data_IF_441123108503
#
_entry.id   IF_441123108503
#
_cell.length_a   1.000
_cell.length_b   1.000
_cell.length_c   1.000
_cell.angle_alpha   90.00
_cell.angle_beta   90.00
_cell.angle_gamma   90.00
#
_symmetry.space_group_name_H-M   'P 1'
#
loop_
_entity.id
_entity.type
_entity.pdbx_description
1 polymer ?
#
# COMPACT_ATOMS: atom_id res chain seq x y z
N UNK A 1 -9.91 -35.36 3.10
CA UNK A 1 -9.63 -34.01 3.09
C UNK A 1 -11.39 -33.58 2.54
N UNK A 2 -12.15 -32.69 3.20
CA UNK A 2 -13.53 -32.31 2.55
C UNK A 2 -13.06 -31.38 1.65
N UNK A 3 -14.57 -31.75 0.80
CA UNK A 3 -14.69 -30.90 -0.13
C UNK A 3 -15.31 -29.80 -0.42
N UNK A 4 -14.62 -29.23 -0.98
CA UNK A 4 -14.64 -27.27 -0.78
C UNK A 4 -16.27 -27.11 -1.56
N UNK A 5 -16.99 -26.95 -0.91
CA UNK A 5 -18.30 -26.57 -1.19
C UNK A 5 -18.43 -25.58 -2.18
N UNK A 6 -18.63 -25.55 -3.46
CA UNK A 6 -18.39 -24.10 -4.36
C UNK A 6 -19.83 -23.66 -4.29
N UNK A 7 -19.93 -22.70 -3.43
CA UNK A 7 -21.54 -22.14 -3.60
C UNK A 7 -21.99 -21.49 -5.03
N UNK A 8 -23.29 -21.73 -5.12
CA UNK A 8 -23.97 -21.23 -6.20
C UNK A 8 -23.58 -19.74 -6.46
N UNK A 9 -24.10 -19.68 -8.08
CA UNK A 9 -23.91 -18.14 -8.55
C UNK A 9 -24.43 -17.01 -7.66
N UNK A 10 -25.95 -17.75 -7.37
CA UNK A 10 -26.37 -16.46 -6.20
C UNK A 10 -25.53 -16.45 -5.03
N UNK A 11 -25.19 -17.13 -4.07
CA UNK A 11 -24.47 -17.34 -3.09
C UNK A 11 -23.28 -15.80 -3.21
N UNK A 12 -22.38 -16.20 -4.63
CA UNK A 12 -21.53 -15.68 -4.77
C UNK A 12 -21.88 -13.89 -4.86
N UNK A 13 -22.82 -13.91 -5.40
CA UNK A 13 -23.94 -12.35 -5.89
C UNK A 13 -23.86 -11.72 -4.56
N UNK A 14 -24.67 -12.54 -3.58
CA UNK A 14 -25.14 -12.37 -2.56
C UNK A 14 -24.51 -11.64 -1.59
N UNK A 15 -22.77 -12.35 -1.58
CA UNK A 15 -21.57 -12.26 -0.70
C UNK A 15 -20.62 -10.71 -1.21
N UNK A 16 -21.01 -10.61 -2.67
CA UNK A 16 -20.43 -9.37 -3.23
C UNK A 16 -21.47 -8.19 -2.60
N UNK A 17 -22.88 -8.13 -2.66
CA UNK A 17 -23.53 -7.12 -2.06
C UNK A 17 -23.58 -7.24 -0.85
N UNK A 18 -23.02 -8.35 0.10
CA UNK A 18 -22.49 -7.96 1.62
C UNK A 18 -21.23 -7.55 1.42
N UNK A 19 -20.60 -7.40 0.90
CA UNK A 19 -19.07 -7.29 1.21
C UNK A 19 -19.19 -5.37 0.67
N UNK A 20 -20.32 -5.12 -0.96
CA UNK A 20 -20.17 -3.62 -0.56
C UNK A 20 -21.02 -3.31 -0.05
N UNK A 21 -22.21 -3.60 0.87
CA UNK A 21 -22.58 -2.94 2.21
C UNK A 21 -22.14 -2.31 3.29
N UNK A 22 -21.01 -3.37 3.72
CA UNK A 22 -19.91 -3.15 4.76
C UNK A 22 -19.21 -2.01 4.16
N UNK A 23 -18.81 -1.97 2.92
CA UNK A 23 -17.24 -0.97 2.51
C UNK A 23 -18.41 0.32 2.72
N UNK A 24 -19.34 0.20 2.33
CA UNK A 24 -20.50 2.03 2.40
C UNK A 24 -20.33 1.93 4.06
N UNK A 25 -20.90 0.98 4.75
CA UNK A 25 -21.28 1.24 5.73
C UNK A 25 -19.47 1.61 6.53
N UNK A 26 -18.88 1.32 6.44
CA UNK A 26 -16.68 1.51 6.81
C UNK A 26 -16.88 2.79 6.26
N UNK A 27 -17.31 3.23 5.33
CA UNK A 27 -16.70 4.74 4.38
C UNK A 27 -18.11 5.45 5.44
N UNK A 28 -19.06 5.33 5.59
CA UNK A 28 -20.16 6.10 6.75
C UNK A 28 -19.26 6.45 8.16
N UNK A 29 -18.89 5.42 8.65
CA UNK A 29 -18.07 5.58 10.01
C UNK A 29 -16.85 6.20 9.79
N UNK A 30 -16.25 5.98 8.41
CA UNK A 30 -15.18 6.47 8.38
C UNK A 30 -15.36 8.62 7.47
N UNK A 31 -16.71 8.88 7.70
CA UNK A 31 -16.50 9.86 7.00
C UNK A 31 -16.08 11.23 7.81
N UNK A 32 -15.19 12.49 6.84
CA UNK A 32 -14.56 13.47 7.62
C UNK A 32 -15.38 13.90 8.76
N UNK A 33 -14.70 13.84 10.07
CA UNK A 33 -15.38 14.93 10.83
C UNK A 33 -15.52 16.50 10.40
N UNK A 34 -16.18 17.44 10.70
CA UNK A 34 -16.66 18.48 10.16
C UNK A 34 -15.83 20.12 11.36
N UNK A 35 -14.72 19.28 11.91
CA UNK A 35 -13.88 20.26 12.43
C UNK A 35 -12.43 20.17 12.10
N UNK A 36 -11.22 20.84 12.51
CA UNK A 36 -9.77 21.13 12.38
C UNK A 36 -9.57 19.97 12.59
N UNK A 37 -8.79 18.80 11.88
CA UNK A 37 -8.11 17.41 12.37
C UNK A 37 -6.39 17.57 12.17
N UNK A 38 -6.05 17.12 13.29
CA UNK A 38 -4.26 17.26 13.06
C UNK A 38 -3.54 16.51 11.80
N UNK A 39 -3.08 16.91 11.73
CA UNK A 39 -2.02 16.40 10.12
C UNK A 39 -2.09 14.87 10.38
N UNK A 40 -1.42 14.30 11.74
CA UNK A 40 -1.08 12.86 12.18
C UNK A 40 -2.70 12.15 12.01
N UNK A 41 -3.81 12.10 12.71
CA UNK A 41 -4.75 11.57 12.90
C UNK A 41 -5.15 11.72 11.52
N UNK A 42 -5.58 12.92 10.54
CA UNK A 42 -5.71 13.05 8.71
C UNK A 42 -4.84 11.63 7.86
N UNK A 43 -3.69 11.68 8.50
CA UNK A 43 -2.91 10.55 7.70
C UNK A 43 -3.34 9.19 8.27
N UNK A 44 -3.83 8.74 9.72
CA UNK A 44 -4.17 7.93 10.34
C UNK A 44 -5.57 7.20 9.69
N UNK A 45 -6.23 8.39 9.06
CA UNK A 45 -7.62 7.55 8.78
C UNK A 45 -7.40 6.79 7.33
N UNK A 46 -6.33 8.44 6.52
CA UNK A 46 -6.57 8.06 4.94
C UNK A 46 -5.59 6.50 4.89
N UNK A 47 -5.04 6.09 6.12
CA UNK A 47 -4.42 4.75 5.69
C UNK A 47 -5.29 3.83 6.09
N UNK A 48 -6.00 3.81 6.94
CA UNK A 48 -6.87 2.92 7.33
C UNK A 48 -8.00 2.29 5.90
N UNK A 49 -7.84 3.65 5.41
CA UNK A 49 -9.52 3.80 3.79
C UNK A 49 -9.02 2.89 3.10
N UNK A 50 -7.28 3.62 2.85
CA UNK A 50 -6.90 2.89 1.70
C UNK A 50 -6.13 1.50 2.03
N UNK A 51 -6.21 1.14 3.00
CA UNK A 51 -6.06 -0.60 3.95
C UNK A 51 -7.53 -1.15 3.39
N UNK A 52 -8.76 -0.34 3.75
CA UNK A 52 -10.12 -1.44 3.44
C UNK A 52 -10.17 -1.35 2.15
N UNK A 53 -9.81 -0.31 1.45
CA UNK A 53 -10.46 -0.53 -0.10
C UNK A 53 -9.27 -1.47 -0.61
N UNK A 54 -7.78 -1.66 -0.23
CA UNK A 54 -7.30 -2.55 -0.56
C UNK A 54 -7.25 -4.03 -0.52
N UNK A 55 -8.01 -4.03 0.97
CA UNK A 55 -8.66 -5.77 0.98
C UNK A 55 -10.02 -5.93 0.43
N UNK A 56 -10.83 -4.99 -0.03
CA UNK A 56 -11.94 -5.10 -0.81
C UNK A 56 -11.93 -5.64 -2.02
N UNK A 57 -10.43 -4.97 -3.24
CA UNK A 57 -9.97 -5.05 -4.58
C UNK A 57 -9.43 -6.12 -4.31
N UNK A 58 -9.00 -6.90 -3.44
CA UNK A 58 -8.07 -8.25 -3.24
C UNK A 58 -9.34 -9.32 -3.12
N UNK A 59 -10.49 -9.17 -2.44
CA UNK A 59 -11.50 -10.13 -1.97
C UNK A 59 -11.94 -10.16 -3.41
N UNK A 60 -12.63 -9.08 -4.01
CA UNK A 60 -13.14 -9.31 -5.71
C UNK A 60 -12.70 -9.76 -6.59
N UNK A 61 -11.21 -9.63 -6.38
CA UNK A 61 -10.16 -10.38 -7.32
C UNK A 61 -10.46 -12.09 -7.08
N UNK A 62 -10.22 -12.30 -5.81
CA UNK A 62 -10.14 -13.49 -5.49
C UNK A 62 -12.15 -14.49 -6.05
N UNK A 63 -12.92 -13.41 -6.14
CA UNK A 63 -14.37 -14.08 -6.16
C UNK A 63 -14.24 -14.05 -7.34
N UNK A 64 -13.47 -12.87 -8.46
CA UNK A 64 -13.56 -13.70 -10.22
C UNK A 64 -12.65 -14.27 -10.32
N UNK A 65 -11.81 -14.55 -9.94
CA UNK A 65 -10.78 -15.56 -10.09
C UNK A 65 -11.24 -17.13 -10.26
N UNK A 66 -12.21 -17.47 -8.74
CA UNK A 66 -13.00 -18.33 -8.04
C UNK A 66 -13.95 -18.16 -9.63
N UNK A 67 -14.77 -17.57 -10.11
CA UNK A 67 -15.78 -17.63 -10.95
C UNK A 67 -15.22 -17.66 -12.44
N UNK A 68 -13.94 -17.67 -13.03
CA UNK A 68 -13.09 -18.19 -13.93
C UNK A 68 -12.47 -19.81 -13.60
N UNK A 69 -12.63 -20.05 -12.62
CA UNK A 69 -12.29 -21.40 -12.39
C UNK A 69 -13.36 -22.30 -12.79
N UNK A 70 -15.00 -21.97 -12.25
CA UNK A 70 -15.98 -22.56 -12.26
C UNK A 70 -16.33 -22.57 -13.66
N UNK A 71 -16.00 -21.36 -14.25
CA UNK A 71 -16.25 -21.15 -15.74
C UNK A 71 -15.49 -22.21 -16.40
N UNK A 72 -13.79 -22.25 -16.23
CA UNK A 72 -13.16 -23.00 -16.85
C UNK A 72 -13.53 -24.79 -16.45
N UNK A 73 -13.85 -25.04 -15.27
CA UNK A 73 -14.34 -26.44 -15.07
C UNK A 73 -15.35 -27.02 -15.86
N UNK A 74 -16.66 -26.16 -16.16
CA UNK A 74 -17.72 -26.22 -16.78
C UNK A 74 -17.62 -26.62 -18.35
N UNK A 75 -16.48 -25.97 -18.93
CA UNK A 75 -15.94 -25.68 -20.21
C UNK A 75 -15.45 -26.96 -20.57
N UNK A 76 -14.27 -27.33 -19.94
CA UNK A 76 -13.53 -28.86 -19.48
C UNK A 76 -14.41 -29.93 -19.76
N UNK A 77 -14.96 -30.25 -18.51
CA UNK A 77 -15.58 -31.06 -18.64
C UNK A 77 -16.70 -32.13 -20.11
N UNK A 78 -17.08 -30.46 -21.13
CA UNK A 78 -17.56 -31.12 -21.74
C UNK A 78 -16.63 -31.55 -23.28
N UNK A 79 -15.42 -31.78 -22.94
CA UNK A 79 -14.93 -32.07 -24.23
C UNK A 79 -14.17 -33.57 -24.52
N UNK A 80 -14.59 -34.62 -23.61
CA UNK A 80 -13.92 -35.79 -24.13
C UNK A 80 -15.21 -36.93 -23.77
N UNK A 81 -15.93 -37.33 -24.56
CA UNK A 81 -16.04 -38.53 -24.71
C UNK A 81 -16.86 -38.89 -25.87
N UNK A 82 -16.83 -39.97 -27.07
CA UNK A 82 -17.96 -39.90 -27.65
C UNK A 82 -18.89 -41.01 -27.74
N UNK A 83 -19.82 -41.54 -28.02
CA UNK A 83 -20.72 -42.32 -28.80
C UNK A 83 -22.24 -41.76 -28.52
N UNK A 84 -22.91 -42.59 -29.92
CA UNK A 84 -23.96 -42.30 -29.69
C UNK A 84 -25.46 -42.96 -29.06
N UNK A 85 -26.56 -42.62 -28.80
CA UNK A 85 -27.65 -43.57 -28.89
C UNK A 85 -29.07 -42.32 -28.46
N UNK A 86 -30.02 -42.61 -29.23
CA UNK A 86 -31.01 -41.72 -29.47
C UNK A 86 -31.93 -41.91 -28.23
N UNK A 87 -32.99 -41.07 -27.75
CA UNK A 87 -34.09 -41.25 -27.32
C UNK A 87 -34.77 -39.79 -26.46
N UNK A 88 -35.35 -39.10 -27.07
CA UNK A 88 -35.92 -37.69 -26.98
C UNK A 88 -37.34 -38.31 -26.03
N UNK A 89 -38.35 -37.24 -25.59
CA UNK A 89 -37.66 -35.79 -24.80
C UNK A 89 -38.92 -35.47 -23.66
N UNK A 90 -38.43 -34.59 -23.00
CA UNK A 90 -39.21 -33.76 -21.91
C UNK A 90 -39.51 -31.77 -22.23
N UNK A 91 -40.12 -31.60 -21.80
CA UNK A 91 -40.69 -29.60 -22.17
C UNK A 91 -40.43 -29.36 -20.88
N UNK A 92 -40.11 -27.98 -20.83
CA UNK A 92 -40.39 -26.62 -21.05
C UNK A 92 -40.01 -25.46 -20.36
N UNK A 93 -39.82 -24.50 -20.27
CA UNK A 93 -39.68 -23.39 -21.69
C UNK A 93 -39.07 -22.25 -21.38
N UNK A 94 -38.64 -21.42 -22.85
CA UNK A 94 -38.15 -20.10 -23.09
C UNK A 94 -39.06 -19.79 -24.13
N UNK A 95 -39.99 -19.03 -23.82
CA UNK A 95 -40.87 -18.88 -24.53
C UNK A 95 -40.42 -17.13 -25.79
N UNK A 96 -40.37 -17.36 -27.31
CA UNK A 96 -40.81 -16.20 -27.91
C UNK A 96 -39.32 -15.48 -29.13
N UNK A 97 -38.30 -16.19 -29.09
CA UNK A 97 -37.13 -16.28 -30.07
C UNK A 97 -36.67 -17.25 -30.84
N UNK A 98 -36.96 -18.44 -30.85
CA UNK A 98 -36.61 -19.37 -31.13
C UNK A 98 -38.40 -19.84 -32.37
N UNK A 99 -39.55 -18.84 -32.08
CA UNK A 99 -40.01 -19.14 -33.27
C UNK A 99 -40.17 -18.34 -34.66
N UNK A 100 -39.75 -16.92 -33.97
CA UNK A 100 -39.51 -15.70 -34.88
C UNK A 100 -37.55 -15.90 -36.11
N UNK A 101 -36.76 -16.99 -35.08
CA UNK A 101 -35.85 -17.59 -35.78
C UNK A 101 -36.34 -18.71 -37.08
N UNK A 102 -37.03 -19.38 -36.61
CA UNK A 102 -37.15 -20.51 -37.52
C UNK A 102 -38.50 -20.09 -38.23
N UNK A 103 -39.48 -18.72 -38.18
CA UNK A 103 -39.50 -18.76 -39.27
C UNK A 103 -39.02 -17.62 -40.50
N UNK A 104 -38.36 -16.83 -39.89
CA UNK A 104 -37.42 -16.44 -40.67
C UNK A 104 -36.67 -17.72 -41.68
N UNK A 105 -35.87 -18.41 -41.19
CA UNK A 105 -35.24 -19.46 -42.00
C UNK A 105 -36.47 -20.28 -42.79
N UNK A 106 -37.44 -20.31 -42.53
CA UNK A 106 -38.93 -20.83 -43.04
C UNK A 106 -39.24 -19.89 -44.71
N UNK A 107 -38.94 -18.91 -44.27
CA UNK A 107 -39.22 -17.47 -45.23
C UNK A 107 -38.47 -17.80 -46.40
N UNK A 108 -36.98 -17.59 -45.98
CA UNK A 108 -35.91 -17.57 -46.49
C UNK A 108 -35.66 -18.80 -47.60
N UNK A 109 -36.05 -19.91 -47.14
CA UNK A 109 -36.21 -21.24 -47.73
C UNK A 109 -37.55 -20.97 -48.52
N UNK A 110 -38.73 -20.74 -48.53
CA UNK A 110 -39.90 -20.36 -49.58
C UNK A 110 -39.51 -19.46 -50.45
N UNK A 111 -38.57 -18.17 -50.14
CA UNK A 111 -38.10 -17.19 -51.15
C UNK A 111 -37.08 -17.74 -51.99
N UNK A 112 -36.09 -18.85 -51.35
CA UNK A 112 -35.38 -19.80 -52.62
C UNK A 112 -35.75 -20.36 -53.53
N UNK A 113 -37.16 -20.95 -53.26
CA UNK A 113 -37.77 -21.71 -54.02
C UNK A 113 -38.30 -21.09 -54.83
N UNK A 114 -39.07 -19.83 -54.80
CA UNK A 114 -39.79 -19.07 -55.29
C UNK A 114 -38.76 -17.89 -56.24
N UNK A 115 -37.81 -17.99 -56.13
CA UNK A 115 -36.97 -17.42 -56.59
C UNK A 115 -36.36 -18.28 -57.91
N UNK A 116 -36.03 -20.02 -57.69
CA UNK A 116 -35.62 -20.84 -58.46
C UNK A 116 -36.61 -21.09 -59.30
N UNK A 117 -38.16 -21.27 -59.14
CA UNK A 117 -38.73 -21.15 -60.11
C UNK A 117 -39.76 -19.96 -61.02
N UNK A 118 -38.80 -18.51 -60.70
CA UNK A 118 -39.42 -17.60 -61.90
C UNK A 118 -38.94 -17.73 -62.67
N UNK A 119 -39.22 -17.17 -63.71
CA UNK A 119 -39.10 -17.16 -65.18
C UNK A 119 -38.04 -16.18 -65.71
N UNK A 120 -37.42 -16.29 -66.59
CA UNK A 120 -36.64 -15.19 -67.55
C UNK A 120 -37.26 -13.31 -67.14
N UNK A 121 -38.18 -13.66 -67.87
CA UNK A 121 -39.55 -12.42 -67.56
C UNK A 121 -39.31 -11.94 -65.82
N UNK A 122 -39.96 -12.91 -65.19
CA UNK A 122 -40.06 -12.50 -64.35
C UNK A 122 -38.74 -12.10 -63.61
N UNK A 123 -37.73 -12.61 -63.22
CA UNK A 123 -36.52 -12.66 -62.65
C UNK A 123 -35.95 -10.77 -63.03
N UNK A 124 -36.30 -10.58 -64.57
CA UNK A 124 -36.21 -9.55 -64.84
C UNK A 124 -36.96 -8.31 -64.54
N UNK A 125 -38.01 -8.47 -64.61
CA UNK A 125 -38.86 -7.49 -63.42
C UNK A 125 -38.70 -7.16 -62.10
N UNK A 126 -38.11 -8.11 -61.56
CA UNK A 126 -38.29 -8.50 -60.30
C UNK A 126 -36.86 -7.52 -59.40
N UNK A 127 -35.89 -7.66 -60.89
CA UNK A 127 -34.14 -6.64 -61.06
C UNK A 127 -34.73 -5.62 -60.71
N UNK A 128 -35.58 -5.20 -61.85
CA UNK A 128 -35.37 -3.34 -62.23
C UNK A 128 -36.74 -3.02 -60.73
N UNK A 129 -37.25 -3.64 -60.37
CA UNK A 129 -38.01 -3.13 -59.29
C UNK A 129 -37.66 -2.72 -58.16
N UNK A 130 -36.44 -3.62 -57.73
CA UNK A 130 -35.25 -4.10 -56.91
C UNK A 130 -34.26 -2.59 -56.96
N UNK A 131 -33.78 -2.89 -58.43
CA UNK A 131 -32.97 -1.67 -58.84
C UNK A 131 -33.72 0.20 -58.80
N UNK A 132 -35.04 -0.01 -58.72
CA UNK A 132 -35.98 1.19 -58.69
C UNK A 132 -35.80 1.66 -57.19
N UNK A 133 -36.56 0.91 -55.97
CA UNK A 133 -36.30 0.29 -54.95
C UNK A 133 -35.17 0.69 -54.25
N UNK A 134 -34.19 0.32 -54.66
CA UNK A 134 -32.22 0.73 -54.63
C UNK A 134 -32.66 2.16 -55.31
N UNK A 135 -33.01 2.74 -55.90
CA UNK A 135 -32.81 3.90 -56.31
C UNK A 135 -33.49 5.46 -55.46
N UNK A 136 -34.94 4.82 -55.36
CA UNK A 136 -35.58 5.73 -54.36
C UNK A 136 -34.95 5.46 -52.87
N UNK A 137 -34.11 4.73 -52.46
CA UNK A 137 -33.74 4.63 -50.86
C UNK A 137 -32.35 5.08 -51.23
N UNK A 138 -31.89 5.59 -52.29
CA UNK A 138 -30.14 5.88 -52.32
C UNK A 138 -31.12 7.62 -52.29
N UNK A 139 -31.77 7.73 -53.05
CA UNK A 139 -32.37 9.02 -53.18
C UNK A 139 -33.22 10.24 -51.49
N UNK A 140 -33.75 8.74 -51.14
CA UNK A 140 -34.30 9.72 -49.87
C UNK A 140 -33.22 9.15 -48.68
N UNK A 141 -31.65 9.33 -48.66
CA UNK A 141 -30.98 9.05 -48.14
C UNK A 141 -30.57 10.20 -47.73
N UNK A 142 -30.29 10.58 -46.23
CA UNK A 142 -29.44 11.88 -46.08
C UNK A 142 -28.27 12.05 -46.13
N UNK A 143 -27.75 12.68 -46.33
CA UNK A 143 -26.64 13.18 -46.29
C UNK A 143 -25.32 12.87 -45.23
N UNK A 144 -25.69 12.67 -44.26
CA UNK A 144 -25.28 12.33 -42.95
C UNK A 144 -24.78 11.06 -43.03
N UNK A 145 -26.23 9.49 -43.15
CA UNK A 145 -26.25 8.70 -43.58
C UNK A 145 -25.15 7.76 -44.17
N UNK A 146 -24.48 8.76 -45.64
CA UNK A 146 -23.77 8.03 -46.42
C UNK A 146 -22.46 8.89 -45.98
N UNK A 147 -22.33 9.63 -45.24
CA UNK A 147 -21.13 10.26 -44.53
C UNK A 147 -20.80 8.57 -43.63
N UNK A 148 -21.46 8.51 -42.63
CA UNK A 148 -21.40 7.76 -41.54
C UNK A 148 -21.30 6.16 -42.21
N UNK A 149 -21.91 5.61 -43.42
CA UNK A 149 -21.17 4.81 -43.75
C UNK A 149 -20.20 4.58 -44.64
N UNK A 150 -19.77 5.75 -45.12
CA UNK A 150 -17.87 6.00 -45.85
C UNK A 150 -16.99 6.43 -44.12
N UNK A 151 -17.30 6.09 -43.36
CA UNK A 151 -16.40 6.19 -42.01
C UNK A 151 -16.28 4.70 -41.68
N UNK A 152 -17.63 3.98 -41.33
CA UNK A 152 -17.80 3.07 -41.51
C UNK A 152 -16.95 1.62 -42.27
N UNK A 153 -16.84 2.35 -43.08
CA UNK A 153 -15.81 1.45 -44.69
C UNK A 153 -14.80 2.00 -44.41
N UNK A 154 -14.45 2.79 -44.03
CA UNK A 154 -12.61 3.36 -43.88
C UNK A 154 -12.20 2.75 -42.52
N UNK A 155 -12.88 2.89 -41.28
CA UNK A 155 -12.37 1.74 -40.19
C UNK A 155 -12.50 0.55 -40.70
N UNK A 156 -13.57 -0.38 -41.23
CA UNK A 156 -13.36 -1.57 -41.78
C UNK A 156 -12.32 -1.98 -42.62
N UNK A 157 -11.63 -0.95 -43.27
CA UNK A 157 -10.50 -0.71 -44.40
C UNK A 157 -9.48 -1.08 -43.71
N UNK A 158 -9.24 -0.06 -42.18
CA UNK A 158 -8.47 0.32 -41.44
C UNK A 158 -7.85 -1.29 -40.71
N UNK A 159 -8.92 -1.80 -40.34
CA UNK A 159 -9.18 -2.71 -39.54
C UNK A 159 -8.09 -4.33 -39.71
N UNK A 160 -9.11 -4.12 -41.18
CA UNK A 160 -8.26 -5.31 -42.08
C UNK A 160 -6.61 -5.21 -42.62
N UNK A 161 -6.18 -3.47 -42.92
CA UNK A 161 -4.87 -3.68 -43.08
C UNK A 161 -4.24 -3.63 -41.40
N UNK A 162 -4.64 -3.77 -40.31
CA UNK A 162 -3.19 -3.96 -39.40
C UNK A 162 -3.90 -5.19 -38.67
N UNK A 163 -5.28 -6.35 -39.13
CA UNK A 163 -5.28 -7.79 -39.09
C UNK A 163 -3.77 -7.93 -40.08
N UNK A 164 -3.82 -7.44 -40.93
CA UNK A 164 -3.34 -8.20 -42.02
C UNK A 164 -1.66 -8.21 -41.86
N UNK A 165 -1.13 -6.79 -40.63
CA UNK A 165 -0.28 -6.77 -40.45
C UNK A 165 0.49 -7.59 -39.33
N UNK A 166 -0.63 -7.22 -38.69
CA UNK A 166 -0.45 -8.41 -37.49
C UNK A 166 -0.27 -10.17 -38.02
N UNK A 167 -1.10 -10.36 -38.80
CA UNK A 167 -0.37 -11.56 -39.08
C UNK A 167 0.48 -12.21 -39.85
N UNK A 168 1.03 -11.17 -40.84
CA UNK A 168 2.24 -10.83 -41.33
C UNK A 168 3.35 -10.86 -40.41
N UNK A 169 3.46 -10.37 -39.00
CA UNK A 169 4.54 -10.09 -38.16
C UNK A 169 4.66 -11.38 -37.14
N UNK A 170 2.86 -11.88 -37.48
CA UNK A 170 3.61 -13.54 -36.48
C UNK A 170 3.90 -14.74 -37.23
N UNK A 171 3.50 -14.63 -38.55
CA UNK A 171 4.05 -15.54 -39.65
C UNK A 171 5.62 -15.43 -39.51
N UNK A 172 5.68 -13.68 -39.76
CA UNK A 172 7.52 -13.53 -39.75
C UNK A 172 7.75 -14.04 -38.22
N UNK A 173 7.92 -13.88 -37.21
CA UNK A 173 8.17 -14.00 -35.80
C UNK A 173 8.00 -15.88 -35.72
N UNK A 174 7.05 -16.16 -36.62
CA UNK A 174 7.41 -17.51 -36.21
C UNK A 174 8.16 -18.83 -37.33
N UNK A 175 8.38 -17.45 -38.40
CA UNK A 175 9.64 -18.03 -39.29
C UNK A 175 10.99 -18.32 -38.69
N UNK A 176 11.20 -17.00 -38.00
CA UNK A 176 12.49 -16.45 -37.00
C UNK A 176 12.29 -17.69 -36.14
N UNK A 177 11.70 -18.11 -34.88
CA UNK A 177 11.60 -18.67 -34.32
C UNK A 177 11.70 -20.25 -34.62
N UNK A 178 11.64 -20.29 -36.09
CA UNK A 178 11.39 -21.97 -36.31
C UNK A 178 12.90 -22.20 -37.29
N UNK A 179 13.81 -21.06 -37.76
CA UNK A 179 15.11 -20.85 -38.13
C UNK A 179 15.60 -21.03 -37.14
N UNK A 180 15.49 -20.41 -35.61
CA UNK A 180 16.24 -20.24 -34.71
C UNK A 180 16.52 -21.75 -33.69
N UNK A 181 15.33 -22.30 -33.71
CA UNK A 181 15.33 -23.92 -33.84
C UNK A 181 15.46 -24.87 -34.60
N UNK A 182 16.12 -24.32 -35.74
CA UNK A 182 16.88 -25.51 -36.22
C UNK A 182 18.58 -25.32 -36.58
N UNK A 183 19.23 -24.80 -35.85
CA UNK A 183 20.36 -23.29 -35.72
C UNK A 183 20.90 -24.62 -34.38
N UNK A 184 22.58 -25.00 -34.58
CA UNK A 184 23.06 -25.16 -33.65
C UNK A 184 23.20 -24.19 -32.58
N UNK A 185 23.90 -24.98 -31.25
CA UNK A 185 23.86 -23.78 -30.49
C UNK A 185 25.53 -22.91 -30.59
N UNK A 186 26.03 -23.38 -31.52
CA UNK A 186 27.27 -22.84 -31.75
C UNK A 186 27.08 -21.25 -33.01
N UNK A 187 26.20 -22.19 -34.00
CA UNK A 187 25.75 -21.18 -34.98
C UNK A 187 25.13 -19.86 -34.58
N UNK A 188 24.00 -20.42 -33.21
CA UNK A 188 23.18 -19.29 -32.52
C UNK A 188 24.18 -18.30 -31.97
N UNK A 189 25.30 -19.35 -31.53
CA UNK A 189 26.07 -18.35 -30.44
C UNK A 189 27.08 -17.16 -31.36
N UNK A 190 27.55 -17.68 -32.68
CA UNK A 190 28.33 -16.82 -34.12
C UNK A 190 27.46 -15.90 -34.22
N UNK A 191 26.04 -16.21 -34.72
CA UNK A 191 25.01 -15.07 -34.65
C UNK A 191 24.96 -13.83 -33.62
N UNK A 192 24.96 -14.46 -32.46
CA UNK A 192 24.85 -13.54 -31.17
C UNK A 192 26.45 -12.17 -31.53
N UNK A 193 27.63 -13.20 -31.52
CA UNK A 193 28.11 -12.40 -31.31
C UNK A 193 28.84 -11.59 -32.88
N UNK A 194 28.11 -11.86 -33.74
CA UNK A 194 28.27 -10.81 -35.11
C UNK A 194 27.15 -9.98 -35.04
N UNK A 195 26.28 -9.77 -34.07
CA UNK A 195 25.33 -9.02 -33.64
C UNK A 195 25.57 -8.05 -32.80
N UNK A 196 26.66 -8.37 -31.72
CA UNK A 196 26.90 -7.60 -30.80
C UNK A 196 28.57 -6.49 -31.12
N UNK A 197 29.30 -7.46 -32.12
CA UNK A 197 29.70 -6.51 -33.32
C UNK A 197 29.74 -5.50 -34.16
N UNK A 198 28.07 -6.22 -34.56
CA UNK A 198 27.52 -4.76 -35.51
C UNK A 198 26.87 -3.95 -34.60
N UNK A 199 26.79 -3.93 -33.60
CA UNK A 199 25.83 -2.97 -32.36
C UNK A 199 27.15 -2.12 -32.06
N UNK A 200 27.92 -3.00 -31.57
CA UNK A 200 29.57 -2.24 -31.37
C UNK A 200 30.38 -1.38 -31.92
N UNK A 201 30.12 -1.91 -33.31
CA UNK A 201 30.80 -0.78 -34.18
C UNK A 201 29.25 0.53 -34.59
N UNK A 202 28.28 0.06 -34.77
CA UNK A 202 27.26 0.82 -34.87
C UNK A 202 27.48 2.34 -34.08
N UNK A 203 27.69 1.44 -32.63
CA UNK A 203 27.70 2.59 -31.70
C UNK A 203 29.52 3.56 -31.28
N UNK A 204 30.17 2.49 -32.23
CA UNK A 204 31.56 3.45 -32.52
C UNK A 204 31.42 4.29 -33.07
N UNK A 205 30.82 4.21 -34.40
CA UNK A 205 30.62 4.99 -35.84
C UNK A 205 29.68 6.20 -35.40
N UNK A 206 28.48 6.28 -34.07
CA UNK A 206 27.30 7.37 -33.74
C UNK A 206 28.09 8.59 -33.48
N UNK A 207 27.42 9.56 -34.00
CA UNK A 207 28.28 11.11 -33.15
C UNK A 207 27.43 11.06 -32.15
N UNK A 208 28.33 11.99 -30.64
CA UNK A 208 27.93 12.35 -29.64
C UNK A 208 26.58 12.92 -29.52
N UNK A 209 25.57 13.79 -30.92
CA UNK A 209 23.94 14.07 -31.11
C UNK A 209 22.99 12.74 -30.92
N UNK A 210 23.63 11.76 -31.80
CA UNK A 210 22.55 10.32 -32.48
C UNK A 210 23.02 9.93 -30.80
N UNK A 211 24.00 9.82 -29.69
CA UNK A 211 24.17 9.18 -28.38
C UNK A 211 22.99 10.02 -27.51
N UNK A 212 23.00 10.73 -27.59
CA UNK A 212 22.41 11.57 -27.15
C UNK A 212 20.82 11.76 -26.89
N UNK A 213 20.68 11.47 -28.05
CA UNK A 213 19.04 11.35 -28.87
C UNK A 213 18.27 9.40 -28.39
N UNK A 214 19.02 8.91 -28.48
CA UNK A 214 19.29 7.59 -28.47
C UNK A 214 18.90 7.57 -27.40
N UNK A 215 20.18 8.17 -26.19
CA UNK A 215 19.71 8.01 -24.75
C UNK A 215 18.23 8.80 -24.21
N UNK A 216 18.05 9.73 -24.48
CA UNK A 216 16.62 10.62 -24.31
C UNK A 216 15.41 9.71 -25.20
N UNK A 217 14.98 8.99 -25.80
CA UNK A 217 14.13 8.55 -26.31
C UNK A 217 14.23 7.25 -25.42
N UNK A 218 15.39 6.81 -25.09
CA UNK A 218 15.17 5.13 -24.20
C UNK A 218 14.80 6.09 -22.55
N UNK A 219 15.19 7.24 -22.33
CA UNK A 219 14.74 7.45 -20.94
C UNK A 219 12.86 7.73 -21.15
N UNK A 220 12.38 8.23 -21.82
CA UNK A 220 11.42 8.41 -22.57
C UNK A 220 10.35 6.94 -22.12
N UNK A 221 11.04 6.16 -23.12
CA UNK A 221 10.63 4.68 -22.61
C UNK A 221 10.59 3.83 -21.29
N UNK A 222 11.53 4.33 -20.65
CA UNK A 222 12.10 4.23 -19.26
C UNK A 222 11.32 4.42 -18.39
N UNK A 223 10.96 6.11 -18.48
CA UNK A 223 9.52 6.66 -17.62
C UNK A 223 8.14 5.98 -18.16
N UNK A 224 7.86 5.91 -19.16
CA UNK A 224 6.66 5.47 -19.96
C UNK A 224 6.37 4.54 -19.28
N UNK A 225 7.47 3.09 -19.07
CA UNK A 225 7.28 1.90 -18.25
C UNK A 225 7.23 1.81 -17.36
N UNK A 226 8.18 2.76 -15.96
CA UNK A 226 7.72 3.17 -14.73
C UNK A 226 6.22 3.70 -14.65
N UNK A 227 5.89 4.49 -15.24
CA UNK A 227 4.40 4.80 -15.29
C UNK A 227 3.42 3.79 -15.24
N UNK A 228 3.55 3.21 -16.08
CA UNK A 228 2.52 1.73 -16.05
C UNK A 228 2.67 0.57 -15.33
N UNK A 229 3.78 0.34 -14.72
CA UNK A 229 4.10 -0.79 -13.77
C UNK A 229 3.37 -0.53 -12.23
N UNK A 230 2.95 -1.74 -11.88
CA UNK A 230 2.21 -2.03 -10.62
C UNK A 230 3.02 -1.64 -9.53
N UNK A 231 1.90 -1.51 -8.05
CA UNK A 231 3.11 -1.59 -7.05
C UNK A 231 3.59 -2.61 -6.46
N UNK A 232 3.63 -3.62 -6.87
CA UNK A 232 3.68 -4.58 -6.53
C UNK A 232 5.35 -5.38 -7.59
N UNK A 233 4.93 -5.02 -8.98
CA UNK A 233 6.26 -4.75 -10.03
C UNK A 233 7.29 -3.61 -8.84
N UNK A 234 6.58 -2.81 -9.09
CA UNK A 234 7.73 -1.97 -7.85
C UNK A 234 8.80 -2.38 -7.40
N UNK A 235 7.77 -3.28 -6.11
CA UNK A 235 8.61 -3.69 -5.09
C UNK A 235 9.45 -4.71 -5.48
N UNK A 236 9.24 -5.47 -6.55
CA UNK A 236 10.34 -6.56 -7.00
C UNK A 236 11.22 -6.27 -7.73
N UNK A 237 11.28 -5.02 -8.14
CA UNK A 237 12.24 -4.24 -8.90
C UNK A 237 13.31 -3.89 -7.84
N UNK A 238 12.58 -3.25 -6.49
CA UNK A 238 13.35 -2.50 -5.94
C UNK A 238 14.21 -3.23 -4.45
N UNK A 239 13.68 -4.66 -4.81
CA UNK A 239 14.64 -6.12 -4.17
C UNK A 239 15.20 -6.10 -4.76
N UNK A 240 15.08 -6.43 -6.16
CA UNK A 240 16.13 -7.06 -6.89
C UNK A 240 17.48 -5.96 -6.85
N UNK A 241 17.14 -4.46 -6.94
CA UNK A 241 18.01 -3.16 -6.99
C UNK A 241 18.82 -3.40 -5.16
N UNK A 242 18.02 -4.18 -4.60
CA UNK A 242 18.65 -4.00 -3.17
C UNK A 242 19.89 -4.80 -2.84
N UNK A 243 19.60 -5.96 -3.55
CA UNK A 243 20.09 -7.56 -3.82
C UNK A 243 21.59 -7.28 -4.79
N UNK A 244 21.50 -6.46 -6.05
CA UNK A 244 22.13 -6.31 -6.57
C UNK A 244 23.73 -4.92 -5.75
N UNK A 245 22.87 -3.96 -5.59
CA UNK A 245 23.73 -3.34 -4.55
C UNK A 245 24.38 -3.59 -2.92
N UNK A 246 23.53 -4.89 -2.41
CA UNK A 246 24.30 -5.36 -1.38
C UNK A 246 25.37 -6.46 -2.02
N UNK A 247 25.04 -7.15 -2.83
CA UNK A 247 26.14 -7.98 -3.73
C UNK A 247 27.54 -7.11 -4.33
N UNK A 248 27.13 -6.00 -4.95
CA UNK A 248 27.98 -5.23 -5.67
C UNK A 248 28.92 -4.44 -4.38
N UNK A 249 28.62 -4.47 -2.96
CA UNK A 249 29.21 -4.10 -1.91
C UNK A 249 30.25 -4.98 -1.25
N UNK A 250 29.81 -6.47 -1.28
CA UNK A 250 30.44 -7.41 -1.01
C UNK A 250 31.63 -7.39 -1.89
N UNK A 251 31.56 -7.66 -2.93
CA UNK A 251 32.72 -7.39 -4.16
C UNK A 251 33.28 -6.41 -4.31
N UNK A 252 33.20 -5.53 -3.88
CA UNK A 252 34.09 -4.42 -3.90
C UNK A 252 35.64 -4.11 -2.88
N UNK A 253 36.30 -4.43 -3.35
CA UNK A 253 37.63 -3.74 -2.92
C UNK A 253 37.57 -2.41 -1.69
N UNK A 254 38.50 -2.28 -0.83
CA UNK A 254 38.60 -1.43 0.05
C UNK A 254 39.14 -0.06 -1.11
N UNK A 255 39.74 -0.02 -1.52
CA UNK A 255 40.22 1.09 -2.41
C UNK A 255 39.07 1.37 -2.84
N UNK A 256 38.61 1.30 -3.59
CA UNK A 256 37.05 1.42 -4.28
C UNK A 256 35.67 1.71 -3.17
N UNK A 257 35.83 0.91 -2.05
CA UNK A 257 34.91 1.63 -1.12
C UNK A 257 35.37 2.76 -0.49
N UNK A 258 36.97 3.30 0.35
CA UNK A 258 37.55 4.45 0.23
C UNK A 258 37.38 5.74 -0.32
N UNK A 259 37.18 5.68 -1.80
CA UNK A 259 37.59 6.38 -2.92
C UNK A 259 35.73 6.88 -3.13
N UNK A 260 34.97 5.82 -2.98
CA UNK A 260 33.30 5.90 -2.50
C UNK A 260 32.77 6.91 -1.25
N UNK A 261 33.55 6.56 -0.54
CA UNK A 261 33.27 7.04 1.08
C UNK A 261 33.47 8.52 0.95
N UNK A 262 34.97 8.96 0.13
CA UNK A 262 35.37 10.20 -0.18
C UNK A 262 34.55 11.24 -1.11
N UNK A 263 33.89 10.62 -2.35
CA UNK A 263 32.89 11.41 -3.19
C UNK A 263 31.50 11.38 -1.95
N UNK A 264 31.00 10.37 -1.18
CA UNK A 264 29.94 10.66 -0.68
C UNK A 264 30.02 11.77 0.37
N UNK A 265 31.27 12.12 0.97
CA UNK A 265 31.72 13.41 2.23
C UNK A 265 31.50 14.42 1.53
N UNK A 266 32.37 14.21 0.15
CA UNK A 266 32.04 15.87 -0.87
C UNK A 266 31.04 15.69 -0.73
N UNK A 267 30.13 15.06 -1.70
CA UNK A 267 28.38 15.60 -2.15
C UNK A 267 27.88 15.98 -0.41
N UNK A 268 27.98 15.34 0.39
CA UNK A 268 27.23 15.58 1.57
C UNK A 268 27.68 17.23 2.00
N UNK A 269 29.25 17.43 1.84
CA UNK A 269 29.83 18.98 2.44
C UNK A 269 29.14 19.99 1.22
N UNK A 270 29.34 20.21 0.07
CA UNK A 270 28.79 20.41 -1.21
C UNK A 270 27.33 20.68 -0.63
N UNK A 271 26.24 19.58 -0.50
CA UNK A 271 24.95 20.07 0.15
C UNK A 271 24.84 20.88 0.84
N UNK A 272 25.56 21.09 2.15
CA UNK A 272 25.36 21.61 2.89
C UNK A 272 25.80 23.08 2.75
N UNK A 273 26.96 23.11 1.85
CA UNK A 273 27.11 24.54 1.34
C UNK A 273 26.03 25.23 0.67
N UNK A 274 25.22 24.15 -0.31
CA UNK A 274 23.98 24.99 -0.93
C UNK A 274 23.08 24.93 -0.16
N UNK A 275 22.47 24.36 0.87
CA UNK A 275 21.38 24.37 2.37
C UNK A 275 21.32 25.72 2.21
N UNK A 276 20.13 26.36 2.17
CA UNK A 276 19.42 27.05 2.87
C UNK A 276 19.20 27.21 4.22
N UNK A 277 19.26 28.27 4.78
CA UNK A 277 18.93 28.40 6.56
C UNK A 277 17.59 27.95 6.89
N UNK A 278 16.68 27.96 6.03
CA UNK A 278 15.56 27.18 6.24
C UNK A 278 15.15 25.76 6.29
N UNK A 279 16.24 24.93 5.28
CA UNK A 279 16.35 23.80 5.32
C UNK A 279 16.96 23.56 6.67
N UNK A 280 17.97 23.71 6.93
CA UNK A 280 19.26 23.20 7.95
C UNK A 280 17.95 23.39 9.43
N UNK A 281 17.54 24.44 9.55
CA UNK A 281 16.47 24.67 10.93
C UNK A 281 15.49 23.22 10.56
N UNK A 282 14.67 23.16 9.48
CA UNK A 282 13.80 21.83 9.23
C UNK A 282 14.76 20.46 9.42
N UNK A 283 16.10 20.18 9.04
CA UNK A 283 16.94 19.06 9.50
C UNK A 283 17.31 19.06 10.78
N UNK A 284 17.36 19.86 11.20
CA UNK A 284 17.38 19.94 12.77
C UNK A 284 16.21 20.21 13.93
N UNK A 285 15.33 19.88 13.22
CA UNK A 285 14.09 19.66 13.98
C UNK A 285 13.38 18.09 13.37
N UNK A 286 13.49 17.95 12.48
CA UNK A 286 13.73 16.43 11.96
C UNK A 286 14.64 15.51 12.78
N UNK A 287 15.75 16.04 13.38
CA UNK A 287 16.88 15.16 13.77
C UNK A 287 16.62 15.43 15.28
N UNK A 288 15.82 16.67 15.80
CA UNK A 288 15.29 16.48 17.32
C UNK A 288 14.01 16.00 17.45
N UNK A 289 12.98 15.76 16.71
CA UNK A 289 12.03 14.99 17.06
C UNK A 289 12.24 13.01 16.64
N UNK A 290 13.33 12.93 15.68
CA UNK A 290 14.16 11.52 15.99
C UNK A 290 14.49 11.46 17.20
N UNK A 291 15.24 11.80 17.73
CA UNK A 291 15.79 11.79 19.01
C UNK A 291 14.84 12.11 20.20
N UNK A 292 13.60 12.76 20.09
CA UNK A 292 12.47 12.34 21.39
C UNK A 292 11.70 11.17 21.01
N UNK A 293 11.62 10.97 19.88
CA UNK A 293 10.92 9.58 19.40
C UNK A 293 11.33 8.55 20.11
N UNK A 294 12.64 8.40 19.69
CA UNK A 294 13.75 7.57 20.18
C UNK A 294 14.09 6.96 21.69
N UNK A 295 13.53 8.39 22.55
CA UNK A 295 13.60 8.70 23.47
C UNK A 295 12.31 8.05 24.60
N UNK A 296 11.33 8.23 23.73
CA UNK A 296 10.35 8.04 23.88
C UNK A 296 9.57 6.84 23.69
N UNK A 297 10.42 5.95 22.66
CA UNK A 297 10.40 4.55 22.56
C UNK A 297 11.07 4.01 23.63
N UNK A 298 12.05 4.40 23.99
CA UNK A 298 13.23 3.33 25.35
C UNK A 298 12.63 3.87 26.14
N UNK A 299 11.91 5.12 26.48
CA UNK A 299 11.65 4.97 28.23
C UNK A 299 10.08 4.29 28.28
N UNK A 300 9.50 3.62 27.25
CA UNK A 300 8.01 2.54 27.00
C UNK A 300 8.73 1.27 27.03
N UNK A 301 10.19 1.10 26.25
CA UNK A 301 10.76 -0.39 25.83
C UNK A 301 11.03 -0.76 26.70
N UNK A 302 11.57 -0.25 27.86
CA UNK A 302 12.10 -0.64 29.20
C UNK A 302 11.39 -1.30 30.16
N UNK A 303 9.75 -1.44 30.00
CA UNK A 303 8.87 -1.68 30.69
C UNK A 303 8.24 -3.23 29.88
N UNK A 304 8.61 -3.58 28.83
CA UNK A 304 7.81 -4.84 28.25
C UNK A 304 8.79 -5.17 27.22
N UNK A 305 9.48 -4.54 26.86
CA UNK A 305 10.40 -5.25 25.58
C UNK A 305 12.20 -5.20 26.30
N UNK A 306 11.97 -5.53 27.60
CA UNK A 306 13.26 -5.66 28.26
C UNK A 306 14.28 -7.18 27.82
N UNK A 307 15.24 -6.96 27.53
CA UNK A 307 15.91 -7.97 26.84
C UNK A 307 16.58 -8.30 28.02
N UNK A 308 16.61 -9.62 27.89
CA UNK A 308 16.92 -10.11 29.89
C UNK A 308 18.16 -10.52 29.35
N UNK A 309 18.70 -10.61 28.08
CA UNK A 309 20.43 -11.03 27.67
C UNK A 309 21.49 -9.68 28.08
N UNK A 310 20.78 -8.35 28.68
CA UNK A 310 21.38 -7.22 27.99
C UNK A 310 22.25 -6.71 30.00
N UNK A 311 21.81 -7.69 30.32
CA UNK A 311 21.92 -7.12 32.18
C UNK A 311 22.17 -8.91 32.65
N UNK A 312 23.81 -8.68 33.32
CA UNK A 312 24.60 -10.18 33.65
C UNK A 312 25.48 -9.03 35.03
N UNK A 313 24.98 -10.19 36.05
CA UNK A 313 26.39 -9.76 37.17
C UNK A 313 25.67 -10.88 38.48
N UNK A 314 26.18 -10.52 38.80
CA UNK A 314 25.76 -11.18 40.56
C UNK A 314 24.88 -11.03 41.05
N UNK A 315 24.63 -9.43 41.43
CA UNK A 315 22.91 -9.34 41.47
C UNK A 315 22.16 -8.90 41.12
N UNK A 316 21.90 -9.91 40.28
CA UNK A 316 20.81 -10.03 38.84
C UNK A 316 20.28 -11.62 39.13
N UNK A 317 18.88 -11.57 39.42
CA UNK A 317 18.26 -12.61 39.66
C UNK A 317 18.34 -13.52 38.63
N UNK A 318 18.48 -14.81 38.12
CA UNK A 318 18.71 -15.52 36.87
C UNK A 318 17.42 -16.11 35.87
N UNK A 319 16.23 -16.16 36.94
CA UNK A 319 14.97 -16.30 36.11
C UNK A 319 13.98 -14.82 35.65
N UNK A 320 14.41 -14.03 36.54
CA UNK A 320 13.65 -12.44 35.81
C UNK A 320 14.81 -11.47 35.35
N UNK A 321 16.81 -11.76 35.66
CA UNK A 321 17.11 -10.92 34.97
C UNK A 321 17.10 -9.61 35.16
N UNK A 322 16.26 -9.23 36.56
CA UNK A 322 16.37 -8.23 37.34
C UNK A 322 17.41 -7.89 38.10
N UNK A 323 17.43 -6.87 39.21
CA UNK A 323 18.23 -6.26 40.32
C UNK A 323 17.79 -6.96 41.16
N UNK A 324 18.46 -8.21 41.71
CA UNK A 324 17.82 -8.72 42.86
C UNK A 324 18.82 -7.26 43.95
N UNK A 325 18.07 -6.83 44.75
CA UNK A 325 18.70 -5.61 45.86
C UNK A 325 18.69 -6.27 47.00
N UNK A 326 19.36 -6.37 47.79
CA UNK A 326 20.38 -7.14 48.84
C UNK A 326 18.95 -6.76 50.00
N UNK A 327 18.54 -7.44 50.86
CA UNK A 327 17.70 -7.00 51.75
C UNK A 327 18.09 -5.37 52.63
N UNK A 328 17.01 -4.51 53.05
CA UNK A 328 17.00 -3.52 53.77
C UNK A 328 17.29 -3.60 55.11
N UNK A 329 17.94 -3.22 55.65
CA UNK A 329 18.14 -3.44 57.33
C UNK A 329 17.39 -2.08 57.78
N UNK A 330 17.30 -2.12 59.23
CA UNK A 330 16.44 -1.08 60.00
C UNK A 330 17.62 -0.25 60.72
N UNK A 331 17.03 0.75 60.57
CA UNK A 331 17.98 1.70 61.72
C UNK A 331 17.59 1.77 63.39
N UNK A 332 17.95 1.43 64.05
CA UNK A 332 18.00 1.35 65.47
C UNK A 332 17.47 2.87 65.89
N UNK A 333 17.75 4.11 64.89
CA UNK A 333 17.05 5.18 66.02
C UNK A 333 15.66 5.67 65.43
N UNK A 334 15.45 4.88 64.11
CA UNK A 334 14.22 5.81 63.55
C UNK A 334 13.17 5.03 62.78
N UNK A 335 13.67 3.93 62.99
CA UNK A 335 13.40 2.89 62.32
C UNK A 335 13.43 2.95 60.84
N UNK A 336 14.14 3.58 59.95
CA UNK A 336 14.15 3.56 58.70
C UNK A 336 15.06 3.07 58.32
N UNK A 337 14.24 2.15 56.55
CA UNK A 337 14.91 1.46 55.86
C UNK A 337 16.24 1.98 55.32
N UNK A 338 17.84 0.91 55.39
CA UNK A 338 18.40 1.43 54.87
C UNK A 338 19.16 0.02 53.95
N UNK A 339 20.02 0.60 53.04
CA UNK A 339 20.70 -0.70 52.48
C UNK A 339 22.42 -0.68 52.84
N UNK A 340 22.19 -1.97 53.00
CA UNK A 340 23.87 -2.81 52.84
C UNK A 340 24.64 -1.68 52.52
N UNK A 341 25.96 -1.39 53.39
CA UNK A 341 26.71 -0.20 53.04
C UNK A 341 26.54 1.20 52.87
N UNK A 342 25.09 1.47 53.23
CA UNK A 342 24.73 3.00 53.23
C UNK A 342 25.12 3.21 54.82
N UNK A 343 25.91 4.66 54.90
CA UNK A 343 27.26 5.17 55.94
C UNK A 343 25.85 5.31 57.25
N UNK A 344 26.38 5.39 58.16
CA UNK A 344 25.68 5.42 59.51
C UNK A 344 25.12 6.64 59.46
N UNK A 345 25.40 7.72 59.06
CA UNK A 345 25.16 8.99 58.90
C UNK A 345 24.03 9.18 58.36
N UNK A 346 24.00 9.09 56.95
CA UNK A 346 22.60 8.85 55.98
C UNK A 346 21.14 9.32 56.22
N UNK A 347 20.89 8.30 57.41
CA UNK A 347 18.88 8.27 57.73
C UNK A 347 18.97 9.18 58.70
N UNK A 348 20.00 9.39 59.98
CA UNK A 348 19.25 10.13 61.17
C UNK A 348 20.68 11.14 61.88
N UNK A 349 22.00 10.95 61.18
CA UNK A 349 22.99 11.21 61.74
C UNK A 349 23.35 11.07 63.25
N UNK A 350 23.06 9.78 63.24
CA UNK A 350 23.13 8.60 64.59
C UNK A 350 22.11 9.02 65.51
N UNK A 351 21.20 9.85 65.18
CA UNK A 351 19.88 10.04 66.06
C UNK A 351 20.11 11.41 66.42
N UNK A 352 20.69 12.23 65.77
CA UNK A 352 20.69 13.84 66.05
C UNK A 352 19.89 14.38 65.58
N UNK A 353 19.07 13.89 64.03
CA UNK A 353 18.31 14.18 63.99
C UNK A 353 16.92 13.35 64.64
N UNK A 354 15.64 14.07 64.62
CA UNK A 354 14.54 13.97 65.18
C UNK A 354 13.72 14.20 64.32
N UNK A 355 13.00 13.17 63.34
CA UNK A 355 11.57 13.81 62.35
C UNK A 355 10.83 13.19 62.97
N UNK A 356 10.05 14.06 62.78
CA UNK A 356 8.02 14.54 63.02
C UNK A 356 7.86 12.75 62.64
N UNK A 357 6.84 12.23 63.29
CA UNK A 357 5.90 11.36 62.88
C UNK A 357 5.51 11.82 61.60
N UNK A 358 5.32 10.85 60.33
CA UNK A 358 4.46 11.04 59.34
C UNK A 358 3.33 11.19 59.81
N UNK A 359 2.26 12.18 59.50
CA UNK A 359 1.23 12.50 58.93
C UNK A 359 0.43 11.09 58.46
N UNK A 360 -0.20 10.73 59.03
CA UNK A 360 -1.04 9.21 58.22
C UNK A 360 -1.38 9.77 56.70
N UNK A 361 -1.29 9.03 55.76
CA UNK A 361 -1.77 9.29 54.46
C UNK A 361 -3.31 9.42 54.10
N UNK A 362 -3.58 10.58 53.51
CA UNK A 362 -5.10 11.10 53.85
C UNK A 362 -6.13 9.80 53.58
N UNK A 363 -6.80 9.74 53.77
CA UNK A 363 -7.71 8.03 53.68
C UNK A 363 -8.31 8.05 52.28
N UNK A 364 -8.92 9.24 51.99
CA UNK A 364 -9.26 9.14 50.02
C UNK A 364 -7.80 8.56 49.07
N UNK A 365 -6.49 8.58 49.55
CA UNK A 365 -5.67 8.30 48.87
C UNK A 365 -5.50 7.06 49.43
N UNK A 366 -5.59 6.52 50.17
CA UNK A 366 -5.43 4.96 50.33
C UNK A 366 -6.23 4.29 50.23
N UNK A 367 -7.60 4.64 50.14
CA UNK A 367 -8.96 3.94 49.01
C UNK A 367 -8.09 3.60 47.86
N UNK A 368 -7.94 5.11 47.21
CA UNK A 368 -7.32 5.42 45.37
C UNK A 368 -6.48 4.42 45.23
N UNK A 369 -5.03 3.54 46.35
CA UNK A 369 -4.19 2.96 46.11
C UNK A 369 -4.54 1.63 46.40
N UNK A 370 -6.23 1.16 46.67
CA UNK A 370 -6.43 0.17 46.86
C UNK A 370 -6.65 -0.71 45.76
N UNK A 371 -7.27 0.27 44.75
CA UNK A 371 -7.31 -0.09 43.28
C UNK A 371 -6.11 -0.60 42.32
N UNK A 372 -6.50 -1.76 41.96
CA UNK A 372 -5.37 -2.30 41.04
C UNK A 372 -5.31 -1.75 39.88
N UNK A 373 -6.31 -0.72 38.96
CA UNK A 373 -5.80 -0.44 37.64
C UNK A 373 -5.40 0.88 38.06
N UNK A 374 -5.66 1.75 39.75
CA UNK A 374 -5.01 2.98 39.90
C UNK A 374 -3.44 2.90 40.11
N UNK A 375 -3.00 1.81 40.50
CA UNK A 375 -1.31 1.32 40.98
C UNK A 375 -0.96 0.77 39.82
N UNK A 376 -1.58 0.13 39.01
CA UNK A 376 -0.53 0.20 37.41
C UNK A 376 -0.34 1.38 36.54
N UNK A 377 -1.81 2.22 36.40
CA UNK A 377 -0.82 3.33 36.39
C UNK A 377 -0.34 4.69 37.16
N UNK A 378 -0.25 4.59 38.46
CA UNK A 378 -0.03 5.68 39.23
C UNK A 378 1.22 6.48 38.70
N UNK A 379 2.49 6.13 38.28
CA UNK A 379 3.36 6.86 37.41
C UNK A 379 3.31 7.88 36.72
N UNK A 380 1.81 7.09 35.67
CA UNK A 380 1.30 8.46 34.70
C UNK A 380 0.63 9.50 34.90
N UNK A 381 0.01 8.65 36.33
CA UNK A 381 -1.21 10.45 37.16
C UNK A 381 0.21 10.83 38.15
N UNK A 382 1.02 10.55 38.61
CA UNK A 382 1.88 11.22 39.33
C UNK A 382 2.68 11.95 38.51
N UNK A 383 2.85 11.93 37.01
CA UNK A 383 3.50 12.46 35.32
C UNK A 383 2.61 13.29 35.26
N UNK A 384 1.07 13.46 35.37
CA UNK A 384 0.18 14.09 35.07
C UNK A 384 0.42 15.44 36.34
N UNK A 385 0.39 14.70 37.35
CA UNK A 385 0.28 15.69 38.57
C UNK A 385 1.30 16.47 39.34
N UNK A 386 2.34 16.49 38.21
CA UNK A 386 3.63 16.37 38.80
C UNK A 386 3.66 18.07 38.88
N UNK A 387 2.48 19.05 37.75
CA UNK A 387 2.72 19.95 38.10
C UNK A 387 1.49 21.08 38.96
N UNK A 388 0.85 20.35 39.34
CA UNK A 388 -0.41 20.47 40.38
C UNK A 388 -0.18 21.78 41.23
N UNK A 389 1.03 21.36 42.26
CA UNK A 389 2.18 21.77 43.53
C UNK A 389 2.89 22.97 42.39
N UNK A 390 3.07 23.31 41.20
CA UNK A 390 3.91 24.45 40.87
C UNK A 390 3.33 25.59 40.88
N UNK A 391 3.72 26.54 41.51
CA UNK A 391 4.24 27.79 41.52
C UNK A 391 4.84 28.55 41.34
N UNK A 392 4.48 30.23 41.09
CA UNK A 392 5.75 31.28 41.25
C UNK A 392 5.82 31.84 42.28
N UNK A 393 7.38 32.42 41.77
CA UNK A 393 6.94 33.54 43.26
C UNK A 393 6.64 35.03 42.86
N UNK A 394 5.75 35.73 43.98
CA UNK A 394 5.05 36.62 43.85
C UNK A 394 5.90 37.56 43.83
N UNK A 395 6.57 38.96 43.21
CA UNK A 395 6.90 39.98 43.08
C UNK A 395 6.98 40.92 44.33
N UNK A 396 5.84 40.89 45.17
CA UNK A 396 5.54 41.58 46.36
C UNK A 396 5.65 41.17 47.67
N UNK A 397 5.87 39.46 47.32
CA UNK A 397 5.77 38.74 48.78
C UNK A 397 7.03 37.42 49.02
N UNK A 398 7.73 37.47 47.74
CA UNK A 398 8.59 36.56 47.89
C UNK A 398 8.15 35.10 47.69
N UNK A 399 6.88 34.52 48.48
CA UNK A 399 6.18 33.60 48.59
C UNK A 399 5.86 32.69 47.40
N UNK A 400 5.72 31.29 47.10
CA UNK A 400 5.43 30.86 45.73
C UNK A 400 3.61 30.79 45.92
N UNK A 401 3.19 31.30 44.70
CA UNK A 401 1.73 31.36 44.80
C UNK A 401 1.58 30.40 43.64
N UNK A 402 0.57 29.68 43.81
CA UNK A 402 -0.21 28.53 42.59
C UNK A 402 -0.38 29.37 41.09
N UNK A 403 -0.04 29.26 39.99
CA UNK A 403 0.26 29.38 38.91
C UNK A 403 -1.62 29.29 38.10
N UNK A 404 -1.61 30.45 38.11
CA UNK A 404 -2.92 30.59 37.15
C UNK A 404 -3.02 29.77 36.18
N UNK A 405 -4.44 28.77 35.96
CA UNK A 405 -4.38 28.17 34.57
C UNK A 405 -4.76 29.06 33.32
N UNK A 406 -4.03 29.35 32.41
CA UNK A 406 -4.41 30.46 31.06
C UNK A 406 -5.53 29.22 30.37
N UNK A 407 -6.47 29.38 30.32
CA UNK A 407 -7.80 28.79 29.74
C UNK A 407 -7.76 29.91 28.50
N UNK A 408 -7.35 30.34 28.66
CA UNK A 408 -7.48 31.13 26.71
C UNK A 408 -6.62 30.53 25.47
N UNK A 409 -5.47 29.25 26.52
CA UNK A 409 -4.41 28.68 25.05
C UNK A 409 -5.16 27.13 25.44
N UNK A 410 -5.47 26.66 26.16
CA UNK A 410 -5.90 25.47 27.11
C UNK A 410 -6.94 25.18 25.55
N UNK A 411 -6.53 24.45 24.78
CA UNK A 411 -6.98 24.03 23.54
C UNK A 411 -6.42 22.99 22.79
N UNK A 412 -5.13 23.61 22.23
CA UNK A 412 -4.46 23.50 20.98
C UNK A 412 -3.58 22.36 20.96
N UNK A 413 -2.72 22.30 22.52
CA UNK A 413 -1.34 21.12 22.21
C UNK A 413 -1.12 20.89 23.94
N UNK A 414 -2.37 20.70 24.98
CA UNK A 414 -2.48 19.78 26.08
C UNK A 414 -3.51 20.10 27.11
N UNK A 415 -3.49 19.56 27.72
CA UNK A 415 -4.80 18.98 28.72
C UNK A 415 -4.80 20.01 30.08
N UNK A 416 -3.12 20.95 30.31
CA UNK A 416 -2.98 21.69 31.65
C UNK A 416 -2.00 22.83 30.75
N UNK A 417 -2.49 23.80 30.44
CA UNK A 417 -1.26 24.82 30.35
C UNK A 417 -1.38 26.05 31.18
N UNK A 418 -0.26 26.39 31.53
CA UNK A 418 0.09 27.21 32.31
C UNK A 418 0.91 28.71 32.02
N UNK A 419 0.86 29.76 32.45
CA UNK A 419 1.28 30.95 32.11
C UNK A 419 2.13 31.02 33.51
N UNK A 420 3.63 31.32 33.41
CA UNK A 420 4.52 31.76 34.84
C UNK A 420 5.09 32.83 34.71
N UNK A 421 5.17 33.75 35.83
CA UNK A 421 6.02 35.13 35.61
C UNK A 421 6.52 34.72 36.70
N UNK A 422 7.88 35.11 36.92
CA UNK A 422 8.70 34.73 37.83
C UNK A 422 9.69 33.61 38.20
N UNK A 423 9.86 33.39 39.47
CA UNK A 423 10.59 32.40 39.68
C UNK A 423 10.09 30.96 39.55
N UNK A 424 10.19 30.00 39.61
CA UNK A 424 9.35 28.55 39.68
C UNK A 424 9.50 28.09 40.77
N UNK A 425 8.54 27.33 41.30
CA UNK A 425 8.76 26.69 42.82
C UNK A 425 7.68 26.02 43.20
N UNK A 426 7.68 24.72 43.90
CA UNK A 426 6.79 24.18 44.30
C UNK A 426 6.13 25.04 45.55
N UNK A 427 4.56 25.49 45.46
CA UNK A 427 3.75 26.19 46.67
C UNK A 427 3.73 24.77 47.45
N UNK A 428 3.84 24.45 48.30
CA UNK A 428 3.69 23.76 49.55
C UNK A 428 3.32 24.28 51.11
#
# INVERSE_FOLDING_TARGET
>A
MAPVRVGTKRDRDDRREQLQQRLDEAERVNATPAGDESPASKRRRTNRRHQAQKRFRTRVRELDLLSQQVNNASVSEARHVPVAIAVAPAATSATNTSSAGAIRVSDAERARLRRANMSSSQRERTRQKNAERQRVRRAQRRAEEVEADRERNRIAQQIRRDLQGEANLAIDSERQATRRSQLSQQDQDSERQINTEARALRRSQQTEDERKEERDTNAVVQATLRSQQTDDERRVERDVDRERHTNAREQQSDESRDAQQERDRERQAVRRVLQTEKEREEERERVRERRRTTRNRDALANHEDFRPSMVTGPDVNEETRRHRLPPTTVCANRNAWKWPGESKVGCCLEGKVKLPPLAPAPVTLLQLYGDPEFRKHIRAYNQVFAFTSIGASSPSTGEYMQVNQDNSVAGDRGVYTYRIQGAMGHYL
#
